data_IF_140774918801
#
_entry.id   IF_140774918801
#
_cell.length_a   1.000
_cell.length_b   1.000
_cell.length_c   1.000
_cell.angle_alpha   90.00
_cell.angle_beta   90.00
_cell.angle_gamma   90.00
#
_symmetry.space_group_name_H-M   'P 1'
#
loop_
_entity.id
_entity.type
_entity.pdbx_description
1 polymer ?
#
# COMPACT_ATOMS: atom_id res chain seq x y z
N UNK A 1 -27.17 -6.05 23.98
CA UNK A 1 -27.86 -5.52 22.58
C UNK A 1 -25.96 -4.74 22.21
N UNK A 2 -25.49 -5.36 21.17
CA UNK A 2 -23.71 -5.06 20.84
C UNK A 2 -23.81 -4.35 19.74
N UNK A 3 -23.56 -3.29 19.84
CA UNK A 3 -23.68 -2.13 18.65
C UNK A 3 -22.53 -2.71 17.66
N UNK A 4 -22.99 -3.25 16.22
CA UNK A 4 -21.76 -3.23 15.38
C UNK A 4 -21.14 -1.91 14.83
N UNK A 5 -20.00 -1.86 14.96
CA UNK A 5 -19.50 -0.65 14.73
C UNK A 5 -20.29 0.43 13.31
N UNK A 6 -20.58 1.52 13.29
CA UNK A 6 -21.11 1.33 11.98
C UNK A 6 -20.32 1.88 10.82
N UNK A 7 -20.34 1.48 9.80
CA UNK A 7 -19.68 1.16 8.72
C UNK A 7 -19.34 2.77 8.37
N UNK A 8 -19.41 3.22 8.85
CA UNK A 8 -18.95 5.22 8.57
C UNK A 8 -17.98 5.11 9.33
N UNK A 9 -17.73 4.53 10.82
CA UNK A 9 -16.35 4.60 11.51
C UNK A 9 -15.28 3.86 11.34
N UNK A 10 -15.58 2.83 10.62
CA UNK A 10 -14.44 2.09 10.08
C UNK A 10 -13.94 2.78 9.03
N UNK A 11 -14.86 2.99 7.97
CA UNK A 11 -14.13 3.90 7.14
C UNK A 11 -13.56 5.10 7.44
N UNK A 12 -14.06 5.82 8.66
CA UNK A 12 -13.00 6.96 9.15
C UNK A 12 -11.76 6.44 9.10
N UNK A 13 -11.91 5.31 10.09
CA UNK A 13 -10.68 4.86 10.76
C UNK A 13 -9.59 4.26 9.70
N UNK A 14 -10.19 3.73 8.61
CA UNK A 14 -9.52 2.81 7.14
C UNK A 14 -8.42 4.48 6.87
N UNK A 15 -9.46 5.39 6.57
CA UNK A 15 -9.06 7.12 6.13
C UNK A 15 -7.86 7.57 6.55
N UNK A 16 -8.06 6.84 8.45
CA UNK A 16 -7.00 7.78 8.95
C UNK A 16 -5.60 6.99 9.17
N UNK A 17 -6.32 6.08 8.71
CA UNK A 17 -4.83 4.87 8.85
C UNK A 17 -3.91 5.43 7.33
N UNK A 18 -4.84 5.19 6.57
CA UNK A 18 -3.66 5.95 5.40
C UNK A 18 -3.49 7.28 5.45
N UNK A 19 -4.32 8.12 5.87
CA UNK A 19 -3.47 9.56 6.17
C UNK A 19 -2.39 9.75 6.76
N UNK A 20 -2.08 8.62 8.24
CA UNK A 20 -1.09 8.35 8.63
C UNK A 20 0.19 8.07 7.94
N UNK A 21 -0.45 6.69 6.82
CA UNK A 21 1.02 6.59 6.32
C UNK A 21 1.39 6.89 5.19
N UNK A 22 0.40 7.80 4.25
CA UNK A 22 0.94 8.44 3.17
C UNK A 22 2.07 9.30 3.17
N UNK A 23 2.38 10.42 4.11
CA UNK A 23 3.41 11.46 4.54
C UNK A 23 4.63 10.18 4.12
N UNK A 24 4.68 9.27 4.76
CA UNK A 24 6.15 8.12 5.09
C UNK A 24 5.97 7.85 3.75
N UNK A 25 5.26 7.15 2.94
CA UNK A 25 5.10 6.28 1.41
C UNK A 25 5.65 7.51 0.13
N UNK A 26 4.96 8.82 0.94
CA UNK A 26 5.24 9.88 -0.64
C UNK A 26 6.78 9.87 -0.29
N UNK A 27 7.41 9.95 0.63
CA UNK A 27 8.78 10.16 0.81
C UNK A 27 9.89 9.24 0.55
N UNK A 28 9.25 8.03 0.93
CA UNK A 28 9.96 6.84 0.63
C UNK A 28 9.89 6.37 -1.58
N UNK A 29 8.95 6.65 -1.77
CA UNK A 29 8.72 6.54 -3.24
C UNK A 29 10.13 7.07 -4.03
N UNK A 30 10.00 8.22 -3.79
CA UNK A 30 10.78 9.17 -4.45
C UNK A 30 12.80 8.33 -4.04
N UNK A 31 12.92 8.14 -3.05
CA UNK A 31 13.88 7.90 -1.99
C UNK A 31 14.19 6.41 -2.85
N UNK A 32 13.52 5.29 -3.04
CA UNK A 32 13.51 3.95 -3.56
C UNK A 32 13.80 4.88 -5.19
N UNK A 33 13.28 5.15 -6.06
CA UNK A 33 13.49 5.60 -7.30
C UNK A 33 14.94 6.15 -7.48
N UNK A 34 15.46 6.76 -6.87
CA UNK A 34 17.03 7.26 -6.48
C UNK A 34 17.68 6.10 -6.77
N UNK A 35 17.57 5.07 -6.06
CA UNK A 35 18.21 3.83 -6.17
C UNK A 35 18.25 2.73 -7.31
N UNK A 36 16.80 3.46 -8.16
CA UNK A 36 17.05 2.51 -9.49
C UNK A 36 17.09 3.29 -10.50
N UNK A 37 17.60 4.69 -10.56
CA UNK A 37 17.75 5.07 -11.55
C UNK A 37 18.96 6.64 -11.66
N UNK A 38 19.60 7.04 -12.36
CA UNK A 38 20.65 7.91 -12.25
C UNK A 38 19.83 9.11 -12.12
N UNK A 39 20.59 10.43 -11.72
CA UNK A 39 20.02 11.80 -11.83
C UNK A 39 20.10 12.45 -12.74
N UNK A 40 20.46 11.52 -13.90
CA UNK A 40 20.54 12.66 -14.72
C UNK A 40 18.92 12.52 -15.66
N UNK A 41 18.41 11.34 -15.61
CA UNK A 41 16.98 11.12 -16.64
C UNK A 41 16.07 11.60 -15.14
N UNK A 42 14.75 11.99 -16.21
CA UNK A 42 13.19 11.80 -14.96
C UNK A 42 12.64 10.69 -15.09
N UNK A 43 12.41 10.50 -14.05
CA UNK A 43 11.68 10.99 -13.13
C UNK A 43 12.74 11.56 -12.27
N UNK A 44 14.21 10.55 -12.47
CA UNK A 44 15.15 10.88 -10.94
C UNK A 44 15.85 12.35 -10.30
N UNK A 45 15.01 13.46 -11.30
CA UNK A 45 15.65 14.41 -10.97
C UNK A 45 15.12 15.28 -9.97
N UNK A 46 14.25 15.05 -10.30
CA UNK A 46 12.36 15.89 -9.77
C UNK A 46 12.08 14.99 -8.46
N UNK A 47 12.58 13.39 -8.04
CA UNK A 47 12.67 13.00 -6.70
C UNK A 47 13.88 13.38 -6.04
N UNK A 48 15.07 14.06 -6.61
CA UNK A 48 15.97 14.55 -6.07
C UNK A 48 15.64 15.50 -5.26
N UNK A 49 15.26 16.49 -5.83
CA UNK A 49 14.58 18.19 -5.61
C UNK A 49 13.65 17.73 -4.15
N UNK A 50 12.60 17.00 -4.10
CA UNK A 50 12.26 16.66 -3.20
C UNK A 50 12.77 16.32 -1.78
N UNK A 51 13.67 15.41 -1.85
CA UNK A 51 14.14 14.74 -0.94
C UNK A 51 15.09 15.50 -0.51
N UNK A 52 15.96 16.51 -1.44
CA UNK A 52 16.88 17.39 -0.95
C UNK A 52 16.22 18.74 -0.23
N UNK A 53 15.29 19.35 -0.69
CA UNK A 53 14.13 20.17 0.02
C UNK A 53 13.61 19.44 1.45
N UNK A 54 13.29 18.44 1.34
CA UNK A 54 12.83 17.56 2.80
C UNK A 54 14.03 17.56 3.79
N UNK A 55 15.34 17.08 3.14
CA UNK A 55 15.92 16.61 4.13
C UNK A 55 16.99 18.63 4.88
N UNK A 56 16.57 19.43 4.07
CA UNK A 56 16.97 20.92 4.62
C UNK A 56 15.91 20.96 5.55
N UNK A 57 14.44 20.83 5.27
CA UNK A 57 13.30 21.67 6.19
C UNK A 57 12.81 20.56 7.44
N UNK A 58 12.78 19.76 7.26
CA UNK A 58 12.62 18.33 8.22
C UNK A 58 13.48 18.24 9.25
N UNK A 59 13.26 18.44 10.60
CA UNK A 59 14.45 17.89 11.41
C UNK A 59 14.76 16.17 11.65
N UNK A 60 15.32 15.96 12.52
CA UNK A 60 15.74 14.51 13.16
C UNK A 60 14.79 14.33 13.84
N UNK A 61 14.04 14.81 14.70
CA UNK A 61 12.83 14.51 15.61
C UNK A 61 11.67 14.49 14.42
N UNK A 62 11.45 15.38 13.81
CA UNK A 62 9.86 15.23 12.73
C UNK A 62 10.27 14.20 11.60
N UNK A 63 11.43 13.94 11.15
CA UNK A 63 11.94 12.73 9.89
C UNK A 63 11.63 11.46 11.27
N UNK A 64 12.15 11.33 12.71
CA UNK A 64 11.28 10.09 13.36
C UNK A 64 9.94 9.93 13.36
N UNK A 65 9.23 11.00 13.71
CA UNK A 65 7.67 11.27 14.11
C UNK A 65 7.00 10.63 12.75
N UNK A 66 7.65 11.21 11.39
CA UNK A 66 7.18 10.86 10.19
C UNK A 66 7.01 9.29 9.49
N UNK A 67 8.48 8.74 9.84
CA UNK A 67 8.36 7.53 9.11
C UNK A 67 8.41 6.71 9.85
N UNK A 68 8.73 6.22 11.76
CA UNK A 68 8.50 5.59 12.53
C UNK A 68 7.12 5.84 13.56
N UNK A 69 6.96 7.30 13.68
CA UNK A 69 6.14 7.25 15.10
C UNK A 69 4.81 7.19 13.71
N UNK A 70 4.30 8.35 13.01
CA UNK A 70 2.86 7.95 12.37
C UNK A 70 2.43 6.15 12.12
N UNK A 71 3.97 5.83 11.44
CA UNK A 71 3.09 4.08 10.78
C UNK A 71 3.36 3.35 11.94
N UNK A 72 3.76 3.74 13.54
CA UNK A 72 3.73 2.48 13.99
C UNK A 72 2.23 2.97 14.89
N UNK A 73 1.47 3.83 14.91
CA UNK A 73 0.37 4.75 15.34
C UNK A 73 -0.79 3.61 14.81
N UNK A 74 -0.33 4.33 13.39
CA UNK A 74 -1.23 3.48 12.19
C UNK A 74 -1.06 1.99 12.56
N UNK A 75 -0.28 1.24 12.59
CA UNK A 75 -0.57 -0.08 12.58
C UNK A 75 -1.02 -0.79 14.10
N UNK A 76 -0.98 -0.07 14.70
CA UNK A 76 -1.81 -0.36 16.34
C UNK A 76 -3.03 -0.01 16.40
N UNK A 77 -2.98 0.95 15.98
CA UNK A 77 -4.68 1.59 15.76
C UNK A 77 -5.82 0.37 14.69
N UNK A 78 -4.85 0.01 13.87
CA UNK A 78 -5.59 -0.62 12.40
C UNK A 78 -5.76 -2.50 13.14
N UNK A 79 -4.50 -2.92 13.74
CA UNK A 79 -4.51 -3.75 14.81
C UNK A 79 -5.62 -4.06 15.80
N UNK A 80 -5.69 -3.30 16.62
CA UNK A 80 -6.76 -2.89 17.52
C UNK A 80 -7.75 -3.40 17.05
N UNK A 81 -8.13 -2.04 16.06
CA UNK A 81 -9.61 -2.30 15.29
C UNK A 81 -9.83 -3.92 14.52
N UNK A 82 -9.05 -4.45 13.89
CA UNK A 82 -9.42 -5.15 13.20
C UNK A 82 -9.23 -6.30 14.25
N UNK A 83 -8.70 -6.49 15.13
CA UNK A 83 -8.83 -7.85 16.24
C UNK A 83 -10.06 -7.09 17.07
N UNK A 84 -10.67 -6.15 17.12
CA UNK A 84 -11.89 -5.87 18.19
C UNK A 84 -12.82 -6.22 16.50
N UNK A 85 -13.12 -5.88 15.10
CA UNK A 85 -13.79 -6.45 14.65
C UNK A 85 -14.18 -7.79 14.46
N UNK A 86 -12.60 -8.37 14.43
CA UNK A 86 -13.02 -10.05 14.59
C UNK A 86 -13.75 -10.79 15.65
N UNK A 87 -13.30 -10.16 17.42
CA UNK A 87 -13.84 -10.33 18.13
C UNK A 87 -15.36 -10.24 18.14
N UNK A 88 -16.15 -9.66 17.39
CA UNK A 88 -17.48 -9.26 17.61
C UNK A 88 -17.99 -9.59 16.42
N UNK A 89 -17.47 -10.31 15.17
CA UNK A 89 -18.01 -10.32 14.28
C UNK A 89 -18.14 -11.77 13.26
N UNK A 90 -18.87 -12.56 14.08
CA UNK A 90 -19.00 -13.75 14.06
C UNK A 90 -19.32 -14.02 12.18
N UNK A 91 -19.54 -13.70 11.41
CA UNK A 91 -20.37 -13.57 9.64
C UNK A 91 -18.50 -13.35 9.11
N UNK A 92 -17.95 -12.10 9.58
CA UNK A 92 -16.64 -11.85 9.24
C UNK A 92 -15.79 -12.99 9.14
N UNK A 93 -16.14 -13.54 10.26
CA UNK A 93 -14.54 -14.58 10.32
C UNK A 93 -15.24 -16.33 9.24
N UNK A 94 -17.05 -16.61 9.04
CA UNK A 94 -17.21 -17.39 8.73
C UNK A 94 -17.10 -17.40 6.82
N UNK A 95 -17.24 -15.96 6.05
CA UNK A 95 -17.34 -15.23 5.59
C UNK A 95 -15.91 -15.16 4.66
N UNK A 96 -14.98 -14.92 5.59
CA UNK A 96 -12.92 -15.09 5.38
C UNK A 96 -12.63 -16.33 5.03
N UNK A 97 -13.16 -17.20 6.37
CA UNK A 97 -12.92 -18.51 6.10
C UNK A 97 -13.78 -19.03 4.76
N UNK A 98 -14.53 -18.85 4.10
CA UNK A 98 -14.77 -19.40 3.47
C UNK A 98 -14.53 -18.69 1.77
N UNK A 99 -14.11 -17.24 1.89
CA UNK A 99 -13.27 -16.64 1.01
C UNK A 99 -11.93 -17.62 0.74
N UNK A 100 -11.18 -18.00 1.76
CA UNK A 100 -10.40 -18.40 1.95
C UNK A 100 -9.99 -20.30 1.68
N UNK A 101 -11.29 -20.94 1.87
CA UNK A 101 -11.29 -22.18 1.07
C UNK A 101 -11.05 -22.12 -0.39
N UNK A 102 -12.14 -20.83 -0.70
CA UNK A 102 -12.38 -21.05 -2.31
C UNK A 102 -11.15 -20.25 -3.09
N UNK A 103 -10.79 -19.40 -2.85
CA UNK A 103 -9.08 -19.13 -3.16
C UNK A 103 -8.44 -20.08 -3.29
N UNK A 104 -7.85 -21.21 -1.81
CA UNK A 104 -7.09 -22.30 -2.43
C UNK A 104 -7.86 -23.60 -2.93
N UNK A 105 -8.74 -23.33 -3.10
CA UNK A 105 -9.86 -24.37 -4.42
C UNK A 105 -9.77 -24.09 -6.08
N UNK A 106 -9.12 -22.49 -5.83
CA UNK A 106 -9.00 -22.10 -7.16
C UNK A 106 -8.07 -21.23 -7.48
N UNK A 107 -6.98 -21.71 -7.02
CA UNK A 107 -5.41 -21.17 -6.59
C UNK A 107 -5.04 -21.69 -8.10
N UNK A 108 -5.03 -22.65 -8.73
CA UNK A 108 -4.52 -23.05 -9.90
C UNK A 108 -5.25 -21.80 -10.96
N UNK A 109 -6.38 -21.78 -10.63
CA UNK A 109 -6.92 -20.98 -11.84
C UNK A 109 -6.74 -19.12 -11.91
N UNK A 110 -6.47 -19.14 -10.92
CA UNK A 110 -5.65 -17.45 -10.26
C UNK A 110 -4.31 -17.38 -10.82
N UNK A 111 -3.72 -18.60 -10.59
CA UNK A 111 -2.32 -18.59 -11.36
C UNK A 111 -2.07 -18.61 -12.24
N UNK A 112 -3.04 -19.73 -13.27
CA UNK A 112 -3.10 -19.47 -14.43
C UNK A 112 -3.53 -18.37 -15.41
N UNK A 113 -4.96 -17.34 -14.81
CA UNK A 113 -5.02 -16.02 -15.04
C UNK A 113 -4.59 -14.91 -15.11
N UNK A 114 -3.20 -15.14 -13.97
CA UNK A 114 -2.12 -13.54 -13.18
C UNK A 114 -1.33 -13.89 -14.61
N UNK A 115 -0.64 -15.88 -14.77
CA UNK A 115 0.09 -15.78 -15.60
C UNK A 115 0.15 -15.26 -17.60
N UNK A 116 -1.59 -15.62 -17.77
CA UNK A 116 -1.96 -14.84 -18.98
C UNK A 116 -1.81 -13.63 -19.13
N UNK A 117 -2.27 -12.66 -17.80
CA UNK A 117 -2.41 -11.09 -18.01
C UNK A 117 -0.67 -10.82 -18.06
N UNK A 118 0.15 -11.28 -17.23
CA UNK A 118 1.54 -10.97 -17.53
C UNK A 118 2.20 -11.61 -18.79
N UNK A 119 1.80 -12.42 -19.39
CA UNK A 119 2.22 -12.68 -21.03
C UNK A 119 1.53 -12.04 -21.63
N UNK A 120 0.02 -11.03 -21.70
CA UNK A 120 -0.55 -10.32 -22.69
C UNK A 120 0.27 -8.78 -22.24
N UNK A 121 0.23 -8.65 -20.89
CA UNK A 121 1.33 -7.10 -20.47
C UNK A 121 2.47 -7.37 -21.20
N UNK A 122 3.51 -8.29 -21.05
CA UNK A 122 4.58 -8.22 -22.10
C UNK A 122 4.44 -7.94 -23.52
N UNK A 123 3.65 -9.15 -23.92
CA UNK A 123 3.47 -8.49 -25.64
C UNK A 123 3.27 -7.31 -25.62
N UNK A 124 2.10 -6.61 -25.62
CA UNK A 124 1.81 -5.39 -25.35
C UNK A 124 2.94 -4.20 -25.24
N UNK A 125 3.60 -4.32 -24.65
CA UNK A 125 5.19 -3.57 -23.93
C UNK A 125 6.25 -3.85 -25.39
N UNK A 126 6.31 -5.36 -25.56
CA UNK A 126 7.03 -5.68 -26.90
C UNK A 126 6.36 -5.16 -28.18
N UNK A 127 5.50 -4.93 -28.57
CA UNK A 127 4.40 -4.30 -29.30
C UNK A 127 4.59 -3.12 -29.33
N UNK A 128 4.77 -2.02 -27.67
CA UNK A 128 4.73 -0.64 -27.97
C UNK A 128 5.75 -0.35 -28.50
N UNK A 129 7.25 -1.17 -27.94
CA UNK A 129 8.52 -0.69 -28.51
C UNK A 129 9.19 -1.29 -30.03
N UNK A 130 8.34 -1.79 -30.24
CA UNK A 130 8.74 -2.08 -31.82
C UNK A 130 7.91 -0.87 -33.03
N UNK A 131 6.57 -0.37 -32.00
CA UNK A 131 6.16 0.47 -32.94
C UNK A 131 6.77 2.00 -32.90
N UNK A 132 7.67 1.99 -31.49
CA UNK A 132 8.07 3.61 -30.85
C UNK A 132 9.40 3.71 -31.60
N UNK A 133 10.09 2.86 -31.65
CA UNK A 133 11.61 2.20 -32.03
C UNK A 133 11.62 2.47 -33.66
#
# INVERSE_FOLDING_TARGET
MNHAASPSKLFALALSEWLLVLPAAVLLAPAALRFMQPRQYEPARTSWAILEWASRHISRADAALLFLGLPVIAVVLGCAALLSLWRRDETLRQDLSAALRSLRRHLPVAILGSGTLLAAAILAAVVAHIITD
#
